data_IF_603673283661
#
_entry.id   IF_603673283661
#
_cell.length_a   1.000
_cell.length_b   1.000
_cell.length_c   1.000
_cell.angle_alpha   90.00
_cell.angle_beta   90.00
_cell.angle_gamma   90.00
#
_symmetry.space_group_name_H-M   'P 1'
#
loop_
_entity.id
_entity.type
_entity.pdbx_description
1 polymer ?
#
# COMPACT_ATOMS: atom_id res chain seq x y z
N UNK A 1 -0.53 4.16 15.92
CA UNK A 1 -1.51 3.28 16.03
C UNK A 1 -1.06 2.13 14.96
N UNK A 2 -1.88 1.46 15.05
CA UNK A 2 -1.75 0.17 15.02
C UNK A 2 -2.54 -0.59 13.66
N UNK A 3 -1.74 -1.37 12.62
CA UNK A 3 -2.66 -1.25 11.46
C UNK A 3 -3.22 -2.19 11.73
N UNK A 4 -4.61 -2.24 10.56
CA UNK A 4 -5.31 -3.30 10.58
C UNK A 4 -4.61 -4.57 10.29
N UNK A 5 -5.70 -5.77 9.95
CA UNK A 5 -5.37 -6.56 9.51
C UNK A 5 -4.92 -6.85 8.38
N UNK A 6 -5.06 -6.22 7.02
CA UNK A 6 -4.69 -6.01 5.85
C UNK A 6 -3.72 -5.14 5.46
N UNK A 7 -3.43 -4.15 6.30
CA UNK A 7 -2.03 -3.84 6.44
C UNK A 7 -1.29 -4.27 6.67
N UNK A 8 -1.42 -5.00 7.84
CA UNK A 8 0.02 -5.83 8.54
C UNK A 8 0.21 -6.97 7.14
N UNK A 9 -1.07 -7.05 6.90
CA UNK A 9 -0.45 -8.45 5.64
C UNK A 9 0.39 -7.63 4.27
N UNK A 10 0.20 -6.46 3.65
CA UNK A 10 0.69 -5.85 3.13
C UNK A 10 2.18 -5.64 3.51
N UNK A 11 2.33 -4.97 4.69
CA UNK A 11 3.75 -5.02 5.08
C UNK A 11 4.39 -5.77 5.18
N UNK A 12 3.88 -7.01 5.65
CA UNK A 12 4.75 -8.22 5.52
C UNK A 12 5.47 -8.85 4.29
N UNK A 13 4.30 -9.20 3.40
CA UNK A 13 4.62 -9.31 1.67
C UNK A 13 5.47 -8.18 1.34
N UNK A 14 5.30 -7.31 1.08
CA UNK A 14 6.38 -6.23 0.89
C UNK A 14 7.63 -6.43 1.74
N UNK A 15 7.54 -6.74 2.90
CA UNK A 15 8.76 -7.04 3.27
C UNK A 15 10.07 -8.01 3.13
N UNK A 16 8.88 -9.27 2.55
CA UNK A 16 9.30 -10.27 2.13
C UNK A 16 9.77 -10.39 0.62
N UNK A 17 9.12 -9.62 -0.26
CA UNK A 17 9.18 -9.71 -1.50
C UNK A 17 10.49 -8.56 -1.75
N UNK A 18 10.61 -7.58 -1.12
CA UNK A 18 11.38 -6.17 -1.09
C UNK A 18 12.70 -5.65 -0.36
N UNK A 19 12.77 -6.36 1.14
CA UNK A 19 13.26 -6.17 2.19
C UNK A 19 13.76 -4.61 1.60
N UNK A 20 12.66 -3.91 2.23
CA UNK A 20 12.71 -2.71 2.20
C UNK A 20 13.19 -1.69 3.24
N UNK A 21 14.01 -0.36 2.81
CA UNK A 21 14.67 0.01 4.38
C UNK A 21 13.68 1.18 4.80
N UNK A 22 12.61 1.17 4.17
CA UNK A 22 11.16 2.18 4.70
C UNK A 22 9.94 1.82 3.80
N UNK A 23 8.92 1.52 4.45
CA UNK A 23 7.62 1.18 4.13
C UNK A 23 6.68 2.71 4.74
N UNK A 24 6.02 3.05 4.06
CA UNK A 24 5.01 4.41 4.43
C UNK A 24 3.47 3.56 3.87
N UNK A 25 2.75 3.48 4.58
CA UNK A 25 1.32 2.78 4.22
C UNK A 25 0.07 3.64 4.95
N UNK A 26 -0.38 4.05 4.12
CA UNK A 26 -1.44 4.86 4.80
C UNK A 26 -3.06 4.30 4.41
N UNK A 27 -3.82 3.74 5.38
CA UNK A 27 -5.18 3.69 5.24
C UNK A 27 -6.01 4.83 5.03
N UNK A 28 -6.25 5.22 3.46
CA UNK A 28 -7.41 6.42 3.38
C UNK A 28 -8.85 6.29 3.42
N UNK A 29 -9.03 5.11 3.71
CA UNK A 29 -10.79 4.29 3.67
C UNK A 29 -11.75 5.55 4.09
N UNK A 30 -10.77 5.72 5.47
CA UNK A 30 -11.79 6.58 6.09
C UNK A 30 -12.23 8.15 5.82
N UNK A 31 -11.70 8.39 4.72
CA UNK A 31 -11.84 9.58 3.97
C UNK A 31 -13.09 9.36 2.91
N UNK A 32 -13.07 8.44 2.30
CA UNK A 32 -14.18 7.73 1.69
C UNK A 32 -15.13 7.23 2.16
N UNK A 33 -15.16 6.57 3.40
CA UNK A 33 -16.64 6.22 4.41
C UNK A 33 -16.98 6.93 4.88
N UNK A 34 -16.60 8.72 5.26
CA UNK A 34 -17.14 9.38 5.38
C UNK A 34 -17.94 10.40 4.57
N UNK A 35 -17.86 9.67 3.54
CA UNK A 35 -19.21 10.44 2.41
C UNK A 35 -20.19 9.11 2.59
N UNK A 36 -20.43 8.11 3.05
CA UNK A 36 -21.43 7.33 3.18
C UNK A 36 -22.07 7.25 4.21
N UNK A 37 -22.39 8.00 5.09
CA UNK A 37 -22.77 8.08 6.50
C UNK A 37 -23.88 7.26 6.72
N UNK A 38 -24.81 7.65 5.93
CA UNK A 38 -26.05 6.93 5.90
C UNK A 38 -25.66 5.62 6.00
N UNK A 39 -24.85 5.15 4.79
CA UNK A 39 -24.93 3.24 5.04
C UNK A 39 -23.53 3.04 6.33
N UNK A 40 -24.22 3.22 7.13
CA UNK A 40 -23.30 3.02 8.81
C UNK A 40 -23.48 1.46 8.39
N UNK A 41 -24.12 0.70 7.94
CA UNK A 41 -23.65 -0.95 8.65
C UNK A 41 -21.89 -1.19 7.66
N UNK A 42 -21.58 -0.22 6.78
CA UNK A 42 -20.29 -0.29 5.77
C UNK A 42 -19.19 0.38 6.58
N UNK A 43 -19.49 0.94 7.62
CA UNK A 43 -18.56 1.85 8.37
C UNK A 43 -17.46 0.47 8.96
N UNK A 44 -17.58 -0.33 9.23
CA UNK A 44 -16.81 -1.30 9.51
C UNK A 44 -15.99 -1.99 8.44
N UNK A 45 -16.44 -1.61 6.98
CA UNK A 45 -15.68 -1.88 5.62
C UNK A 45 -14.72 -0.90 5.36
N UNK A 46 -15.19 -0.06 5.77
CA UNK A 46 -14.60 1.77 5.58
C UNK A 46 -13.07 1.74 5.63
N UNK A 47 -12.80 0.85 6.23
CA UNK A 47 -11.34 0.51 6.47
C UNK A 47 -10.43 -0.16 5.74
N UNK A 48 -9.15 0.21 5.14
CA UNK A 48 -8.64 -1.22 4.60
C UNK A 48 -8.99 -0.96 3.45
N UNK A 49 -10.01 -0.36 2.73
CA UNK A 49 -9.72 -0.62 1.36
C UNK A 49 -9.45 0.17 0.18
N UNK A 50 -8.79 1.19 0.85
CA UNK A 50 -8.22 2.45 0.08
C UNK A 50 -6.53 2.83 0.66
N UNK A 51 -5.53 2.67 -0.01
CA UNK A 51 -4.33 2.59 1.01
C UNK A 51 -3.53 3.41 0.14
N UNK A 52 -2.36 4.25 0.69
CA UNK A 52 -1.40 4.89 -0.22
C UNK A 52 -0.21 4.78 0.68
N UNK A 53 0.49 4.31 -0.53
CA UNK A 53 1.69 3.09 0.18
C UNK A 53 3.27 3.89 -0.62
N UNK A 54 4.42 4.16 0.29
CA UNK A 54 5.39 4.65 -0.51
C UNK A 54 6.66 3.45 0.19
N UNK A 55 7.24 3.01 -0.80
CA UNK A 55 8.46 2.32 -0.33
C UNK A 55 9.21 2.03 -1.17
N UNK A 56 10.40 2.39 -0.26
CA UNK A 56 11.84 2.05 -0.69
C UNK A 56 12.61 1.11 -0.50
N UNK A 57 13.75 0.85 -1.77
CA UNK A 57 13.99 -0.86 -1.67
C UNK A 57 15.20 -0.52 -3.23
N UNK A 58 16.34 -0.75 -2.46
CA UNK A 58 17.27 -1.19 -3.63
C UNK A 58 17.23 -2.30 -4.65
N UNK A 59 16.06 -2.60 -4.42
CA UNK A 59 15.24 -3.84 -5.28
C UNK A 59 14.79 -3.19 -6.71
N UNK A 60 14.64 -1.56 -6.17
CA UNK A 60 13.96 -0.78 -7.67
C UNK A 60 14.88 -0.14 -8.37
N UNK A 61 16.20 -0.29 -7.89
CA UNK A 61 17.12 0.02 -8.83
C UNK A 61 17.00 -0.16 -10.26
N UNK A 62 17.06 0.51 -11.43
CA UNK A 62 17.44 0.27 -12.76
C UNK A 62 15.86 -0.28 -13.12
N UNK A 63 15.09 -0.15 -12.60
CA UNK A 63 13.61 -0.57 -13.18
C UNK A 63 12.89 0.80 -13.16
N UNK A 64 12.24 0.86 -14.09
CA UNK A 64 11.17 1.89 -14.49
C UNK A 64 10.24 1.89 -13.56
N UNK A 65 9.23 3.54 -13.36
CA UNK A 65 7.76 3.19 -12.98
C UNK A 65 7.13 2.49 -12.88
N UNK A 66 6.69 1.67 -14.48
CA UNK A 66 6.01 1.09 -14.09
C UNK A 66 6.46 -0.29 -14.10
N UNK A 67 7.49 -1.02 -14.26
CA UNK A 67 7.94 -2.26 -13.69
C UNK A 67 7.86 -2.39 -12.01
N UNK A 68 7.88 -1.46 -11.66
CA UNK A 68 8.28 -0.98 -10.09
C UNK A 68 6.37 -1.03 -9.71
N UNK A 69 5.51 -0.81 -10.56
CA UNK A 69 4.51 -0.99 -9.82
C UNK A 69 3.91 -2.26 -10.17
N UNK A 70 4.32 -2.44 -11.30
CA UNK A 70 3.93 -4.27 -11.30
C UNK A 70 4.85 -5.03 -10.44
N UNK A 71 5.63 -4.91 -10.32
CA UNK A 71 6.58 -5.93 -9.13
C UNK A 71 5.59 -5.82 -7.93
N UNK A 72 5.09 -4.30 -7.58
CA UNK A 72 4.62 -4.46 -6.10
C UNK A 72 3.00 -4.90 -6.33
N UNK A 73 2.17 -4.64 -7.38
CA UNK A 73 0.94 -5.36 -7.66
C UNK A 73 1.05 -7.08 -7.70
N UNK A 74 2.28 -7.18 -8.16
CA UNK A 74 2.21 -8.95 -7.96
C UNK A 74 2.06 -9.32 -6.42
N UNK A 75 3.36 -8.65 -5.66
CA UNK A 75 3.64 -8.91 -4.54
C UNK A 75 2.05 -9.05 -3.73
N UNK A 76 1.16 -7.95 -4.08
CA UNK A 76 0.12 -7.76 -3.53
C UNK A 76 -1.25 -8.60 -4.16
N UNK A 77 -1.09 -9.00 -5.33
CA UNK A 77 -2.23 -9.83 -6.01
C UNK A 77 -3.25 -10.19 -5.12
N UNK A 78 -3.14 -11.27 -4.12
CA UNK A 78 -4.42 -11.86 -3.28
C UNK A 78 -4.90 -10.48 -2.48
N UNK A 79 -4.39 -9.26 -1.98
CA UNK A 79 -4.72 -8.72 -1.26
C UNK A 79 -5.71 -7.91 -2.58
N UNK A 80 -5.52 -7.37 -3.52
CA UNK A 80 -5.78 -6.20 -4.98
C UNK A 80 -7.11 -7.08 -5.13
N UNK A 81 -7.38 -8.45 -5.26
CA UNK A 81 -7.99 -9.08 -5.48
C UNK A 81 -9.17 -8.94 -4.50
N UNK A 82 -9.24 -8.65 -3.19
CA UNK A 82 -9.93 -9.41 -2.60
C UNK A 82 -10.11 -7.79 -1.39
N UNK A 83 -9.79 -7.47 -0.52
CA UNK A 83 -10.46 -6.29 0.78
C UNK A 83 -10.19 -4.93 -0.17
N UNK A 84 -8.60 -4.64 -0.87
CA UNK A 84 -8.06 -3.74 -1.40
C UNK A 84 -8.64 -3.05 -2.86
N UNK A 85 -9.54 -1.86 -2.51
CA UNK A 85 -9.97 -1.39 -4.04
C UNK A 85 -8.53 -0.74 -5.02
N UNK A 86 -8.10 0.21 -3.83
CA UNK A 86 -7.55 0.98 -4.60
C UNK A 86 -5.86 1.18 -3.60
N UNK A 87 -4.43 1.27 -4.49
CA UNK A 87 -3.64 1.03 -4.13
C UNK A 87 -2.74 2.49 -4.86
N UNK A 88 -2.28 3.42 -4.43
CA UNK A 88 -1.63 4.39 -4.67
C UNK A 88 -0.32 3.73 -3.99
N UNK A 89 0.70 3.84 -5.36
CA UNK A 89 2.28 2.98 -4.86
C UNK A 89 3.14 4.34 -5.60
N UNK A 90 3.88 4.43 -4.43
CA UNK A 90 5.24 5.20 -4.47
C UNK A 90 6.31 4.12 -3.91
N UNK A 91 6.61 4.01 -5.60
CA UNK A 91 8.32 2.89 -4.70
C UNK A 91 9.45 3.64 -5.48
N UNK A 92 10.33 3.90 -4.37
CA UNK A 92 11.76 4.39 -4.97
C UNK A 92 12.84 3.72 -4.82
N UNK A 93 13.81 4.08 -5.13
CA UNK A 93 15.42 3.59 -4.71
C UNK A 93 15.51 4.66 -3.15
N UNK A 94 16.55 3.88 -2.79
CA UNK A 94 17.36 4.92 -1.38
C UNK A 94 18.06 5.91 -1.79
N UNK A 95 18.20 5.75 -3.26
CA UNK A 95 18.60 7.54 -4.19
C UNK A 95 17.38 8.23 -3.84
N UNK A 96 16.72 7.88 -4.59
CA UNK A 96 15.67 9.05 -4.99
C UNK A 96 14.91 9.03 -3.90
N UNK A 97 15.05 8.36 -2.83
CA UNK A 97 14.55 8.85 -1.73
C UNK A 97 15.13 10.03 -0.58
N UNK A 98 16.33 9.49 -1.07
CA UNK A 98 17.53 10.68 -0.26
C UNK A 98 17.01 12.03 -0.92
N UNK A 99 16.57 12.38 -2.58
CA UNK A 99 16.71 13.20 -3.13
C UNK A 99 15.04 14.16 -2.69
N UNK A 100 14.36 13.35 -2.27
CA UNK A 100 13.31 14.49 -1.40
C UNK A 100 13.48 15.31 -0.28
#
# INVERSE_FOLDING_TARGET
MSDGPVAALIREKLTSAFAPLRIELEDDSWKHAGHHHEGGMDARDGGESHFQLMIVSDAFAGQGRVARQRAVNAALKAELSGPVHALSIRALTVEEAGAL
#
